data_IF_618246380912
#
_entry.id   IF_618246380912
#
_cell.length_a   1.000
_cell.length_b   1.000
_cell.length_c   1.000
_cell.angle_alpha   90.00
_cell.angle_beta   90.00
_cell.angle_gamma   90.00
#
_symmetry.space_group_name_H-M   'P 1'
#
loop_
_entity.id
_entity.type
_entity.pdbx_description
1 polymer ?
#
# COMPACT_ATOMS: atom_id res chain seq x y z
N UNK A 1 45.92 2.83 5.01
CA UNK A 1 44.58 3.27 5.72
C UNK A 1 44.76 3.32 7.43
N UNK A 2 44.06 4.98 7.15
CA UNK A 2 44.57 5.87 8.40
C UNK A 2 43.58 5.09 9.81
N UNK A 3 43.86 4.76 11.34
CA UNK A 3 43.08 3.86 12.43
C UNK A 3 41.94 4.63 12.28
N UNK A 4 41.23 6.06 12.32
CA UNK A 4 40.49 7.05 11.73
C UNK A 4 39.85 5.92 11.05
N UNK A 5 40.12 6.15 9.28
CA UNK A 5 39.02 5.00 8.40
C UNK A 5 38.84 3.81 8.71
N UNK A 6 39.73 3.18 9.39
CA UNK A 6 38.99 2.01 9.59
C UNK A 6 37.81 2.15 10.80
N UNK A 7 38.02 2.61 11.72
CA UNK A 7 37.03 2.72 12.66
C UNK A 7 35.60 3.47 11.87
N UNK A 8 35.82 4.21 10.91
CA UNK A 8 34.43 4.95 10.12
C UNK A 8 33.65 3.73 9.74
N UNK A 9 34.62 2.98 8.94
CA UNK A 9 33.95 2.13 8.26
C UNK A 9 33.44 0.72 9.07
N UNK A 10 33.70 0.47 10.57
CA UNK A 10 33.50 -0.35 11.12
C UNK A 10 32.14 0.55 11.58
N UNK A 11 32.08 1.68 12.22
CA UNK A 11 30.51 1.95 12.36
C UNK A 11 29.88 2.59 11.50
N UNK A 12 30.25 2.30 10.52
CA UNK A 12 29.20 2.43 8.69
C UNK A 12 28.93 0.78 8.59
N UNK A 13 29.64 -0.15 9.06
CA UNK A 13 28.81 -1.59 8.38
C UNK A 13 28.38 -1.71 9.81
N UNK A 14 28.47 -1.24 11.38
CA UNK A 14 27.76 -1.89 12.23
C UNK A 14 26.34 -0.91 12.29
N UNK A 15 26.40 0.51 11.46
CA UNK A 15 25.32 1.10 11.44
C UNK A 15 24.04 0.01 10.21
N UNK A 16 25.02 0.19 9.10
CA UNK A 16 24.21 -0.87 8.09
C UNK A 16 23.76 -1.99 8.54
N UNK A 17 24.32 -2.59 9.67
CA UNK A 17 23.98 -4.21 9.98
C UNK A 17 23.01 -3.78 10.98
N UNK A 18 22.93 -3.07 11.98
CA UNK A 18 21.52 -2.46 12.38
C UNK A 18 20.39 -1.58 11.74
N UNK A 19 20.51 -1.32 10.99
CA UNK A 19 19.58 -0.94 10.08
C UNK A 19 19.12 -2.05 9.13
N UNK A 20 19.53 -3.32 8.52
CA UNK A 20 19.52 -4.42 8.11
C UNK A 20 18.85 -5.24 9.40
N UNK A 21 19.43 -5.37 10.49
CA UNK A 21 18.67 -6.40 11.79
C UNK A 21 18.03 -5.30 12.65
N UNK A 22 16.42 -5.44 12.36
CA UNK A 22 15.35 -5.39 13.66
C UNK A 22 15.28 -4.42 14.26
N UNK A 23 16.04 -3.27 14.76
CA UNK A 23 15.76 -2.36 15.53
C UNK A 23 15.63 -0.73 15.00
N UNK A 24 15.81 -0.61 13.63
CA UNK A 24 15.60 0.61 13.31
C UNK A 24 15.24 0.42 11.55
N UNK A 25 14.01 1.27 11.49
CA UNK A 25 13.34 0.92 9.72
C UNK A 25 12.75 2.40 9.64
N UNK A 26 13.64 2.92 8.43
CA UNK A 26 13.02 4.56 8.54
C UNK A 26 11.59 4.18 7.66
N UNK A 27 10.24 3.87 8.11
CA UNK A 27 9.31 3.69 7.37
C UNK A 27 8.89 5.45 6.53
N UNK A 28 8.72 5.47 5.24
CA UNK A 28 8.02 6.18 4.54
C UNK A 28 6.59 6.82 5.15
N UNK A 29 5.81 6.80 6.29
CA UNK A 29 4.02 6.89 6.46
C UNK A 29 3.90 8.11 5.72
N UNK A 30 4.19 9.14 5.10
CA UNK A 30 4.01 9.86 4.35
C UNK A 30 3.44 8.83 2.81
N UNK A 31 3.94 8.26 2.10
CA UNK A 31 3.36 7.69 1.42
C UNK A 31 1.80 6.36 1.65
N UNK A 32 1.49 6.46 2.93
CA UNK A 32 0.12 6.01 3.61
C UNK A 32 -0.88 6.75 2.43
N UNK A 33 -0.59 8.48 2.72
CA UNK A 33 -1.35 9.51 2.60
C UNK A 33 -1.68 9.76 1.21
N UNK A 34 -0.61 9.54 -0.18
CA UNK A 34 -0.30 9.22 -1.05
C UNK A 34 -1.38 8.28 -1.66
N UNK A 35 -1.00 6.92 -1.12
CA UNK A 35 -2.05 5.81 -1.77
C UNK A 35 -3.45 5.87 -0.93
N UNK A 36 -3.38 6.86 0.13
CA UNK A 36 -4.56 6.67 0.02
C UNK A 36 -5.90 7.85 -0.32
N UNK A 37 -5.00 8.90 -0.93
CA UNK A 37 -5.52 9.73 -2.25
C UNK A 37 -5.98 9.00 -3.57
N UNK A 38 -5.24 8.25 -3.53
CA UNK A 38 -4.92 7.61 -4.97
C UNK A 38 -6.49 6.36 -4.58
N UNK A 39 -5.92 5.75 -3.98
CA UNK A 39 -7.25 4.53 -3.45
C UNK A 39 -8.52 5.31 -3.23
N UNK A 40 -9.00 6.42 -3.09
CA UNK A 40 -10.02 7.05 -3.01
C UNK A 40 -10.38 7.17 -4.53
N UNK A 41 -9.59 7.80 -5.51
CA UNK A 41 -9.69 8.31 -6.88
C UNK A 41 -10.09 7.32 -7.82
N UNK A 42 -9.55 6.07 -7.36
CA UNK A 42 -9.48 5.03 -8.03
C UNK A 42 -10.50 4.36 -8.22
N UNK A 43 -11.23 4.19 -6.37
CA UNK A 43 -12.79 4.07 -5.98
C UNK A 43 -13.68 4.41 -6.81
N UNK A 44 -13.34 5.77 -7.38
CA UNK A 44 -14.92 6.22 -7.85
C UNK A 44 -14.57 6.44 -8.95
N UNK A 45 -13.12 6.49 -10.18
CA UNK A 45 -13.45 7.05 -11.11
C UNK A 45 -13.40 5.76 -12.16
N UNK A 46 -12.68 4.42 -11.25
CA UNK A 46 -12.14 3.30 -12.21
C UNK A 46 -13.31 2.44 -12.56
N UNK A 47 -14.71 2.21 -12.08
CA UNK A 47 -15.89 1.59 -12.91
C UNK A 47 -16.14 2.85 -14.28
N UNK A 48 -16.20 4.18 -14.30
CA UNK A 48 -16.85 4.62 -14.88
C UNK A 48 -15.45 5.02 -15.99
N UNK A 49 -14.86 5.13 -15.88
CA UNK A 49 -13.60 4.71 -16.84
C UNK A 49 -13.79 3.57 -17.56
N UNK A 50 -13.97 2.87 -17.06
CA UNK A 50 -13.95 1.32 -17.90
C UNK A 50 -15.45 1.37 -19.04
N UNK A 51 -16.33 1.84 -18.01
CA UNK A 51 -17.67 1.53 -19.15
C UNK A 51 -17.49 2.82 -19.86
N UNK A 52 -16.37 3.74 -19.94
CA UNK A 52 -16.03 4.89 -21.18
C UNK A 52 -15.64 3.83 -22.34
N UNK A 53 -14.14 3.22 -21.95
CA UNK A 53 -13.45 2.56 -22.98
C UNK A 53 -12.87 1.43 -21.86
N UNK A 54 -12.80 0.07 -22.17
CA UNK A 54 -11.77 -0.86 -21.74
C UNK A 54 -10.08 -0.31 -21.45
N UNK A 55 -9.77 0.33 -23.10
CA UNK A 55 -8.32 1.02 -23.26
C UNK A 55 -8.41 2.13 -22.11
N UNK A 56 -9.16 3.26 -21.77
CA UNK A 56 -9.32 4.32 -21.53
C UNK A 56 -8.97 3.79 -19.65
N UNK A 57 -10.13 3.14 -19.39
CA UNK A 57 -9.87 2.67 -18.01
C UNK A 57 -8.68 1.92 -17.55
N UNK A 58 -8.26 1.11 -18.45
CA UNK A 58 -6.83 0.47 -18.16
C UNK A 58 -5.40 1.48 -18.50
N UNK A 59 -5.49 2.36 -19.21
CA UNK A 59 -4.94 3.22 -19.19
C UNK A 59 -4.72 4.35 -17.93
N UNK A 60 -5.77 4.72 -17.37
CA UNK A 60 -6.07 5.81 -16.23
C UNK A 60 -5.63 5.12 -15.21
N UNK A 61 -6.43 3.98 -14.82
CA UNK A 61 -5.34 3.22 -13.71
C UNK A 61 -3.99 2.89 -14.02
N UNK A 62 -3.65 2.36 -15.14
CA UNK A 62 -1.85 2.00 -15.32
C UNK A 62 -1.01 3.88 -14.96
N UNK A 63 -1.86 4.67 -15.02
CA UNK A 63 -0.95 6.15 -14.97
C UNK A 63 -0.65 6.72 -12.96
N UNK A 64 -2.31 6.01 -12.49
CA UNK A 64 -2.62 6.26 -11.24
C UNK A 64 -1.36 6.08 -10.72
N UNK A 65 -1.49 4.38 -11.02
CA UNK A 65 -0.90 3.27 -10.21
C UNK A 65 1.33 3.67 -10.34
N UNK A 66 1.35 4.28 -11.70
CA UNK A 66 2.37 4.55 -11.77
C UNK A 66 2.94 5.87 -11.39
N UNK A 67 2.30 6.80 -11.04
CA UNK A 67 2.38 8.12 -9.94
C UNK A 67 2.34 7.96 -8.71
N UNK A 68 1.63 7.09 -8.24
CA UNK A 68 1.68 6.65 -7.05
C UNK A 68 3.21 6.02 -6.24
N UNK A 69 3.73 5.30 -7.31
CA UNK A 69 5.00 4.49 -7.51
C UNK A 69 6.41 5.37 -7.53
N UNK A 70 6.05 6.33 -8.28
CA UNK A 70 6.74 7.59 -8.74
C UNK A 70 7.26 8.63 -7.59
N UNK A 71 6.36 8.95 -6.92
CA UNK A 71 5.93 9.85 -5.47
C UNK A 71 6.54 9.15 -4.66
N UNK A 72 5.98 7.99 -4.24
CA UNK A 72 6.70 7.05 -3.25
C UNK A 72 7.71 6.92 -2.81
N UNK A 73 8.51 6.50 -4.33
CA UNK A 73 9.85 6.37 -4.46
C UNK A 73 10.79 7.68 -3.91
N UNK A 74 9.89 8.77 -4.59
CA UNK A 74 10.51 10.09 -4.15
C UNK A 74 10.50 10.35 -2.78
N UNK A 75 9.53 10.42 -2.17
CA UNK A 75 9.79 10.63 -0.69
C UNK A 75 10.43 9.33 0.12
N UNK A 76 10.29 8.39 -0.13
CA UNK A 76 11.12 7.38 0.30
C UNK A 76 12.73 7.48 0.51
N UNK A 77 13.14 8.21 -0.44
CA UNK A 77 14.53 9.03 -0.90
C UNK A 77 14.55 10.02 -0.36
N UNK A 78 13.71 10.45 0.09
CA UNK A 78 14.23 11.68 1.13
C UNK A 78 14.03 11.98 2.45
N UNK A 79 13.19 10.98 2.83
CA UNK A 79 13.00 9.74 4.32
C UNK A 79 14.26 9.22 4.31
N UNK A 80 15.03 8.34 3.43
CA UNK A 80 16.40 7.97 3.69
C UNK A 80 17.20 8.67 4.09
N UNK A 81 17.32 9.89 3.53
CA UNK A 81 18.42 10.82 3.22
C UNK A 81 18.41 11.48 4.73
N UNK A 82 17.50 11.84 5.26
CA UNK A 82 17.12 12.58 6.63
C UNK A 82 18.00 11.65 7.35
N UNK A 83 18.24 10.51 6.91
CA UNK A 83 18.81 9.12 7.89
C UNK A 83 20.38 8.89 8.01
N UNK A 84 20.70 9.65 6.56
CA UNK A 84 22.44 9.13 6.28
C UNK A 84 22.55 7.87 5.65
N UNK A 85 21.00 7.48 4.99
CA UNK A 85 21.21 6.25 4.15
C UNK A 85 21.06 6.57 2.40
N UNK A 86 22.27 6.09 1.73
CA UNK A 86 22.27 6.55 0.50
C UNK A 86 21.36 6.03 -0.86
N UNK A 87 21.34 4.28 0.00
CA UNK A 87 19.98 3.82 -0.75
C UNK A 87 18.99 2.93 -0.05
N UNK A 88 17.90 2.38 -1.13
CA UNK A 88 16.63 1.96 -0.08
C UNK A 88 17.54 0.39 0.15
N UNK A 89 16.76 0.56 1.65
CA UNK A 89 17.39 -0.90 2.07
C UNK A 89 16.39 -2.44 1.83
N UNK A 90 17.04 -3.30 2.03
CA UNK A 90 15.89 -4.67 1.08
C UNK A 90 15.36 -4.52 2.12
N UNK A 91 14.22 -4.44 3.16
CA UNK A 91 13.51 -4.05 3.56
C UNK A 91 12.35 -3.30 2.99
N UNK A 92 12.93 -2.01 2.55
CA UNK A 92 12.35 -1.02 1.66
C UNK A 92 12.16 -1.72 0.05
N UNK A 93 12.97 -2.20 -0.31
CA UNK A 93 12.81 -2.58 -2.04
C UNK A 93 11.80 -4.12 -1.64
N UNK A 94 12.00 -5.15 -0.09
CA UNK A 94 11.07 -5.78 -0.63
C UNK A 94 9.82 -5.22 -0.50
N UNK A 95 8.93 -4.43 -0.25
CA UNK A 95 8.00 -3.61 0.11
C UNK A 95 7.50 -3.01 -1.36
N UNK A 96 8.43 -2.68 -2.08
CA UNK A 96 8.41 -1.62 -2.97
C UNK A 96 7.87 -2.98 -4.20
N UNK A 97 8.72 -4.29 -4.29
CA UNK A 97 8.89 -5.00 -5.43
C UNK A 97 7.03 -5.94 -5.06
N UNK A 98 7.03 -5.73 -3.73
CA UNK A 98 5.93 -6.97 -3.56
C UNK A 98 4.83 -5.83 -3.90
N UNK A 99 4.39 -4.97 -3.62
CA UNK A 99 3.36 -3.76 -4.06
C UNK A 99 3.39 -3.37 -5.87
N UNK A 100 4.52 -3.66 -6.05
CA UNK A 100 4.76 -3.11 -7.57
C UNK A 100 4.12 -4.62 -8.28
N UNK A 101 4.77 -5.89 -7.76
CA UNK A 101 4.20 -7.03 -8.18
C UNK A 101 2.14 -7.48 -8.73
N UNK A 102 1.98 -6.91 -6.72
CA UNK A 102 0.49 -7.28 -6.38
C UNK A 102 -0.38 -6.05 -7.76
N UNK A 103 0.33 -4.62 -8.09
CA UNK A 103 -0.28 -3.82 -8.80
C UNK A 103 -0.30 -4.21 -10.11
N UNK A 104 0.71 -4.81 -10.89
CA UNK A 104 0.42 -5.16 -12.02
C UNK A 104 -0.78 -6.62 -12.00
N UNK A 105 -0.45 -7.43 -11.12
CA UNK A 105 -1.69 -8.00 -11.38
C UNK A 105 -3.03 -7.73 -11.38
N UNK A 106 -3.06 -6.58 -10.45
CA UNK A 106 -4.41 -5.91 -10.03
C UNK A 106 -4.72 -5.47 -11.47
N UNK A 107 -3.60 -4.66 -12.16
CA UNK A 107 -4.43 -4.27 -13.45
C UNK A 107 -5.03 -5.06 -14.72
N UNK A 108 -4.13 -5.99 -14.72
CA UNK A 108 -4.53 -7.21 -15.74
C UNK A 108 -5.88 -8.03 -15.49
N UNK A 109 -6.19 -8.43 -13.99
CA UNK A 109 -7.46 -8.76 -13.49
C UNK A 109 -8.56 -7.99 -13.63
N UNK A 110 -8.08 -6.49 -13.22
CA UNK A 110 -9.17 -5.45 -13.58
C UNK A 110 -9.73 -5.46 -14.96
N UNK A 111 -8.86 -5.30 -15.79
CA UNK A 111 -9.11 -5.24 -17.20
C UNK A 111 -10.08 -6.74 -17.70
N UNK A 112 -9.46 -7.46 -17.46
CA UNK A 112 -10.95 -8.77 -17.74
C UNK A 112 -11.63 -8.97 -17.19
N UNK A 113 -11.72 -8.81 -15.73
CA UNK A 113 -13.17 -8.35 -15.36
C UNK A 113 -13.87 -7.27 -15.61
N UNK A 114 -13.41 -6.24 -16.19
CA UNK A 114 -14.08 -5.12 -16.84
C UNK A 114 -14.42 -5.51 -18.04
N UNK A 115 -13.94 -6.22 -18.97
CA UNK A 115 -14.64 -6.69 -20.08
C UNK A 115 -15.93 -7.61 -19.98
N UNK A 116 -16.15 -8.16 -18.33
CA UNK A 116 -17.30 -9.23 -18.51
C UNK A 116 -18.17 -8.42 -17.52
N UNK A 117 -17.82 -7.30 -17.33
CA UNK A 117 -18.77 -6.36 -16.73
C UNK A 117 -18.61 -6.26 -15.03
N UNK A 118 -18.12 -7.82 -14.47
CA UNK A 118 -17.72 -8.06 -12.99
C UNK A 118 -17.34 -6.87 -12.01
N UNK A 119 -17.89 -5.80 -11.91
CA UNK A 119 -17.34 -4.62 -11.46
C UNK A 119 -17.31 -4.28 -9.56
N UNK A 120 -18.11 -5.36 -9.18
CA UNK A 120 -18.25 -5.96 -7.55
C UNK A 120 -17.07 -6.62 -7.51
N UNK A 121 -16.28 -7.54 -8.21
CA UNK A 121 -15.16 -8.38 -8.01
C UNK A 121 -14.32 -7.23 -8.50
N UNK A 122 -14.19 -6.55 -9.63
CA UNK A 122 -12.50 -5.62 -9.59
C UNK A 122 -12.48 -4.81 -8.03
N UNK A 123 -13.13 -4.45 -7.56
CA UNK A 123 -13.30 -3.24 -6.09
C UNK A 123 -12.86 -4.53 -5.01
N UNK A 124 -13.07 -6.09 -4.69
CA UNK A 124 -13.56 -6.45 -4.04
C UNK A 124 -11.98 -7.19 -4.27
N UNK A 125 -11.56 -7.75 -5.19
CA UNK A 125 -10.01 -7.67 -5.16
C UNK A 125 -9.00 -6.85 -5.49
N UNK A 126 -9.53 -5.68 -5.34
CA UNK A 126 -8.62 -4.64 -5.19
C UNK A 126 -8.50 -4.78 -3.36
N UNK A 127 -9.37 -4.64 -2.42
CA UNK A 127 -9.16 -5.01 -1.41
C UNK A 127 -8.41 -6.03 -0.60
N UNK A 128 -9.05 -7.26 -1.28
CA UNK A 128 -8.18 -8.16 -0.57
C UNK A 128 -6.40 -8.54 -1.25
N UNK A 129 -6.18 -8.32 -1.94
CA UNK A 129 -4.73 -8.09 -2.60
C UNK A 129 -3.94 -6.95 -1.80
N UNK A 130 -4.37 -6.14 -2.03
CA UNK A 130 -3.91 -5.03 -1.18
C UNK A 130 -3.59 -5.15 -0.08
N UNK A 131 -4.73 -5.29 0.66
CA UNK A 131 -4.89 -5.63 1.93
C UNK A 131 -3.58 -6.96 2.31
N UNK A 132 -3.61 -8.35 1.71
CA UNK A 132 -2.11 -9.10 1.78
C UNK A 132 -0.91 -8.17 1.48
N UNK A 133 -0.57 -6.72 0.52
CA UNK A 133 0.25 -6.77 1.12
C UNK A 133 0.60 -5.53 1.84
N UNK A 134 -0.46 -5.11 2.78
CA UNK A 134 -0.35 -4.29 4.10
C UNK A 134 -0.49 -5.69 5.33
N UNK A 135 -0.71 -6.80 4.97
CA UNK A 135 -0.51 -7.98 6.06
C UNK A 135 1.19 -8.42 5.93
N UNK A 136 1.94 -8.30 4.47
CA UNK A 136 3.37 -8.33 4.50
C UNK A 136 4.04 -6.79 5.45
N UNK A 137 3.53 -6.23 5.03
CA UNK A 137 4.40 -4.58 5.34
C UNK A 137 4.16 -4.55 6.92
N UNK A 138 3.24 -4.85 7.58
CA UNK A 138 3.04 -5.14 9.03
C UNK A 138 3.48 -5.78 9.48
N UNK A 139 3.89 -7.28 9.03
CA UNK A 139 4.88 -8.21 9.33
C UNK A 139 6.40 -8.15 9.60
N UNK A 140 6.60 -7.67 8.52
CA UNK A 140 8.03 -7.04 8.16
C UNK A 140 8.38 -5.65 8.81
N UNK A 141 7.46 -4.55 9.33
CA UNK A 141 7.85 -3.79 10.35
C UNK A 141 7.41 -3.58 11.37
N UNK A 142 6.61 -5.17 11.97
CA UNK A 142 6.27 -5.11 13.49
C UNK A 142 5.13 -4.53 13.80
N UNK A 143 4.69 -3.77 13.26
CA UNK A 143 3.56 -2.86 13.51
C UNK A 143 1.83 -3.90 13.04
N UNK A 144 1.70 -3.86 14.28
CA UNK A 144 0.88 -4.59 15.23
C UNK A 144 -0.38 -4.52 13.95
N UNK A 145 -0.61 -3.14 14.51
CA UNK A 145 -2.55 -2.22 13.71
C UNK A 145 -2.42 -2.44 11.94
N UNK A 146 -1.56 -2.27 11.68
CA UNK A 146 -1.39 -2.89 10.03
C UNK A 146 -1.84 -4.34 9.96
N UNK A 147 -1.42 -5.21 10.14
CA UNK A 147 -2.00 -6.47 10.19
C UNK A 147 -2.80 -6.75 11.07
N UNK A 148 -3.28 -6.35 11.94
CA UNK A 148 -4.89 -6.68 12.45
C UNK A 148 -5.81 -5.23 11.28
N UNK A 149 -5.95 -4.26 10.76
CA UNK A 149 -6.05 -3.97 10.01
C UNK A 149 -6.14 -4.97 8.47
N UNK A 150 -5.21 -5.09 7.84
CA UNK A 150 -5.09 -6.38 6.88
C UNK A 150 -6.33 -7.27 6.60
N UNK A 151 -5.76 -8.21 8.07
CA UNK A 151 -6.80 -8.93 8.57
C UNK A 151 -8.16 -9.43 8.56
N UNK A 152 -8.71 -7.83 9.39
CA UNK A 152 -10.06 -7.41 9.07
C UNK A 152 -10.09 -7.40 7.08
N UNK A 153 -9.37 -6.71 6.87
CA UNK A 153 -9.61 -6.48 5.55
C UNK A 153 -10.48 -7.55 4.38
N UNK A 154 -8.93 -8.36 4.68
CA UNK A 154 -9.36 -9.28 4.13
C UNK A 154 -10.31 -10.74 4.78
N UNK A 155 -10.76 -10.60 6.32
CA UNK A 155 -12.15 -11.65 6.02
C UNK A 155 -13.33 -10.49 5.44
N UNK A 156 -13.68 -9.70 5.17
CA UNK A 156 -14.45 -8.84 5.04
C UNK A 156 -14.68 -8.85 3.39
N UNK A 157 -13.59 -8.85 3.08
CA UNK A 157 -13.47 -9.03 1.98
C UNK A 157 -13.99 -10.40 1.12
N UNK A 158 -13.52 -11.58 1.58
CA UNK A 158 -14.07 -12.93 1.64
C UNK A 158 -15.63 -13.21 2.12
N UNK A 159 -16.28 -12.43 2.97
CA UNK A 159 -17.50 -12.19 3.45
C UNK A 159 -17.98 -12.02 2.20
N UNK A 160 -17.89 -10.78 1.80
CA UNK A 160 -18.82 -9.49 0.49
C UNK A 160 -18.62 -10.86 -0.53
N UNK A 161 -17.53 -11.14 -1.19
CA UNK A 161 -17.15 -12.42 -2.22
C UNK A 161 -18.01 -13.68 -2.02
N UNK A 162 -18.45 -14.18 -0.89
CA UNK A 162 -19.54 -15.34 -0.51
C UNK A 162 -20.75 -14.55 -0.77
N UNK A 163 -21.57 -13.60 -0.35
CA UNK A 163 -22.59 -12.74 -0.52
C UNK A 163 -22.89 -12.83 -2.06
N UNK A 164 -21.68 -11.75 -2.15
CA UNK A 164 -21.80 -11.24 -4.10
C UNK A 164 -22.00 -12.30 -5.05
N UNK A 165 -21.17 -13.92 -4.75
CA UNK A 165 -21.32 -14.75 -5.11
C UNK A 165 -22.96 -15.48 -5.08
N UNK A 166 -22.94 -15.03 -4.05
CA UNK A 166 -24.59 -15.94 -3.79
C UNK A 166 -25.41 -15.78 -4.31
N UNK A 167 -25.63 -14.18 -4.37
CA UNK A 167 -26.49 -13.53 -4.70
C UNK A 167 -26.53 -12.33 -6.19
N UNK A 168 -25.78 -13.14 -6.99
CA UNK A 168 -25.12 -12.83 -8.03
C UNK A 168 -25.04 -11.17 -8.32
N UNK A 169 -24.41 -10.46 -7.32
CA UNK A 169 -23.97 -9.20 -7.55
C UNK A 169 -23.24 -8.38 -7.98
N UNK A 170 -22.28 -9.45 -8.53
CA UNK A 170 -20.63 -8.67 -9.07
C UNK A 170 -21.30 -8.00 -10.67
N UNK A 171 -22.18 -8.25 -11.15
CA UNK A 171 -22.63 -7.84 -12.56
C UNK A 171 -23.26 -6.13 -12.58
N UNK A 172 -22.43 -5.50 -13.43
CA UNK A 172 -23.48 -4.26 -13.47
C UNK A 172 -22.68 -3.24 -12.70
N UNK A 173 -22.96 -1.78 -12.85
CA UNK A 173 -21.99 -0.60 -12.26
C UNK A 173 -23.10 0.26 -11.39
N UNK A 174 -24.91 -0.27 -11.22
CA UNK A 174 -25.69 0.47 -10.74
C UNK A 174 -25.91 -0.12 -9.44
N UNK A 175 -25.46 -0.87 -8.81
CA UNK A 175 -26.08 -2.00 -7.29
C UNK A 175 -25.59 -1.34 -6.26
N UNK A 176 -26.34 -1.45 -5.06
CA UNK A 176 -26.32 -1.33 -3.75
C UNK A 176 -25.15 -1.96 -3.05
N UNK A 177 -24.62 -3.08 -3.39
CA UNK A 177 -23.79 -3.83 -3.28
C UNK A 177 -22.75 -3.28 -3.57
N UNK A 178 -22.20 -2.94 -5.15
CA UNK A 178 -20.80 -2.00 -5.48
C UNK A 178 -20.72 -0.45 -4.82
N UNK A 179 -21.85 0.07 -4.46
CA UNK A 179 -21.43 0.86 -3.46
C UNK A 179 -20.99 1.13 -1.90
N UNK A 180 -21.32 -0.35 -1.30
CA UNK A 180 -21.34 -0.56 0.11
C UNK A 180 -20.15 -1.27 -0.09
N UNK A 181 -19.39 -1.64 -1.29
CA UNK A 181 -18.28 -2.60 -1.47
C UNK A 181 -17.34 -1.27 -2.22
N UNK A 182 -17.21 -0.26 -2.35
CA UNK A 182 -16.78 1.06 -2.56
C UNK A 182 -16.18 1.61 -1.20
N UNK A 183 -17.34 1.80 -0.47
CA UNK A 183 -17.37 2.41 1.00
C UNK A 183 -16.06 1.62 1.57
N UNK A 184 -16.56 0.23 1.62
CA UNK A 184 -15.25 -0.51 2.57
C UNK A 184 -14.08 -0.14 2.23
N UNK A 185 -13.69 -0.17 0.69
CA UNK A 185 -12.45 -0.37 0.37
C UNK A 185 -12.19 1.07 0.83
N UNK A 186 -12.69 2.38 0.25
CA UNK A 186 -11.93 3.53 1.01
C UNK A 186 -11.71 3.23 2.35
N UNK A 187 -12.78 2.87 2.89
CA UNK A 187 -12.27 2.66 4.82
C UNK A 187 -11.04 2.01 4.75
N UNK A 188 -11.24 0.76 4.30
CA UNK A 188 -9.88 0.15 4.76
C UNK A 188 -8.30 0.18 3.91
N UNK A 189 -8.53 0.93 2.43
CA UNK A 189 -7.17 1.02 1.69
C UNK A 189 -6.88 2.91 1.88
N UNK A 190 -8.23 3.68 2.29
CA UNK A 190 -7.40 4.70 2.75
C UNK A 190 -7.17 5.48 3.75
N UNK A 191 -8.32 5.25 4.52
CA UNK A 191 -9.09 6.01 5.66
C UNK A 191 -7.92 4.89 7.05
N UNK A 192 -8.44 3.53 6.91
CA UNK A 192 -7.18 3.17 8.04
C UNK A 192 -6.10 3.17 8.05
N UNK A 193 -5.32 2.41 6.58
CA UNK A 193 -3.85 3.21 6.74
C UNK A 193 -3.59 4.58 6.88
N UNK A 194 -4.00 5.67 6.48
CA UNK A 194 -3.84 6.69 6.96
C UNK A 194 -3.75 7.43 8.25
N UNK A 195 -4.63 6.83 9.02
CA UNK A 195 -4.92 6.85 10.26
C UNK A 195 -4.02 6.12 11.00
N UNK A 196 -3.48 5.07 11.11
CA UNK A 196 -2.93 4.36 11.34
C UNK A 196 -1.04 4.59 11.33
N UNK A 197 -0.61 5.07 10.35
CA UNK A 197 0.81 6.15 9.31
C UNK A 197 0.67 7.49 10.79
N UNK A 198 -0.20 8.13 10.64
CA UNK A 198 -0.24 9.25 11.44
C UNK A 198 -0.11 9.16 13.25
N UNK A 199 -1.23 7.78 14.02
CA UNK A 199 -1.14 7.77 15.02
C UNK A 199 1.01 6.83 15.43
N UNK A 200 1.44 6.04 14.04
CA UNK A 200 2.93 5.56 14.30
C UNK A 200 3.93 6.46 14.09
N UNK A 201 3.94 7.98 13.45
CA UNK A 201 4.43 9.45 13.38
C UNK A 201 4.48 10.05 14.31
N UNK A 202 3.53 9.95 15.28
CA UNK A 202 3.20 10.81 16.61
C UNK A 202 4.29 9.96 17.80
N UNK A 203 4.02 8.70 17.49
CA UNK A 203 4.62 8.01 18.82
C UNK A 203 6.17 7.83 18.65
N UNK A 204 6.72 7.99 17.11
CA UNK A 204 8.07 8.08 17.12
C UNK A 204 8.43 9.51 17.10
N UNK A 205 7.67 10.72 17.26
CA UNK A 205 8.44 11.98 17.73
C UNK A 205 8.10 12.09 18.99
N UNK A 206 7.23 11.42 19.75
CA UNK A 206 7.47 11.47 21.32
C UNK A 206 8.23 10.81 21.93
N UNK A 207 8.84 9.14 21.34
CA UNK A 207 10.28 8.82 21.72
C UNK A 207 11.25 9.55 21.27
N UNK A 208 11.31 10.33 20.49
CA UNK A 208 12.86 10.85 19.92
C UNK A 208 12.80 11.62 20.98
N UNK A 209 11.94 12.70 21.83
CA UNK A 209 12.44 13.70 22.67
C UNK A 209 12.59 13.67 24.25
N UNK A 210 12.49 12.06 24.37
CA UNK A 210 12.57 11.90 25.61
C UNK A 210 14.28 11.21 25.58
N UNK A 211 15.06 11.76 24.63
CA UNK A 211 16.84 11.11 24.57
C UNK A 211 17.55 12.20 24.23
N UNK A 212 17.04 13.37 25.15
CA UNK A 212 17.90 14.41 25.07
C UNK A 212 18.56 14.92 26.30
#
# INVERSE_FOLDING_TARGET
>A
MSEKEEVLRQISEIKNHLVDKETFFPYNYNACHVWAVIAVVMTLVMIPAYEYSITFGAGLIFTLVTIGFVVEGSLTKKVNKSYDIDDCTKRQQFIMKNFFMISLFLIILTTIFAMHQLYGLIILIWLFLISLGYFAVGFVLNIKAFTQMAKFNIIISLVLLVVGAYFDLFVGSDSLFLTLTQAVVIFGLAVAPSWIARKQQKEELSSGSCSV
#
